data_IF_127317910673
#
_entry.id   IF_127317910673
#
_cell.length_a   1.000
_cell.length_b   1.000
_cell.length_c   1.000
_cell.angle_alpha   90.00
_cell.angle_beta   90.00
_cell.angle_gamma   90.00
#
_symmetry.space_group_name_H-M   'P 1'
#
loop_
_entity.id
_entity.type
_entity.pdbx_description
1 polymer ?
#
# COMPACT_ATOMS: atom_id res chain seq x y z
N UNK A 1 -19.48 23.21 -7.08
CA UNK A 1 -20.17 21.53 -7.24
C UNK A 1 -18.33 21.41 -6.91
N UNK A 2 -18.82 20.64 -6.07
CA UNK A 2 -17.36 19.82 -5.36
C UNK A 2 -16.93 18.40 -6.33
N UNK A 3 -15.83 18.80 -6.47
CA UNK A 3 -15.08 17.94 -7.87
C UNK A 3 -15.25 16.30 -6.67
N UNK A 4 -15.52 15.32 -7.58
CA UNK A 4 -15.72 13.98 -6.92
C UNK A 4 -14.60 13.72 -6.41
N UNK A 5 -14.62 13.07 -5.61
CA UNK A 5 -13.41 12.03 -4.80
C UNK A 5 -12.21 11.18 -6.10
N UNK A 6 -13.34 10.67 -7.18
CA UNK A 6 -12.34 9.49 -7.99
C UNK A 6 -11.34 10.49 -8.95
N UNK A 7 -12.46 12.04 -9.01
CA UNK A 7 -11.54 12.96 -10.13
C UNK A 7 -10.13 13.25 -9.19
N UNK A 8 -10.45 13.89 -8.12
CA UNK A 8 -9.07 14.42 -7.52
C UNK A 8 -8.14 13.38 -7.27
N UNK A 9 -8.40 11.96 -7.08
CA UNK A 9 -7.38 10.71 -6.95
C UNK A 9 -6.94 11.06 -8.62
N UNK A 10 -7.44 10.64 -9.22
CA UNK A 10 -6.83 10.50 -11.02
C UNK A 10 -6.19 11.21 -10.76
N UNK A 11 -6.38 12.91 -10.68
CA UNK A 11 -5.47 14.34 -10.78
C UNK A 11 -4.21 14.08 -9.83
N UNK A 12 -4.60 13.49 -8.75
CA UNK A 12 -3.26 13.20 -7.82
C UNK A 12 -2.58 12.01 -8.46
N UNK A 13 -2.88 11.02 -8.87
CA UNK A 13 -1.96 10.17 -9.65
C UNK A 13 -1.42 10.71 -10.96
N UNK A 14 -1.93 11.75 -11.69
CA UNK A 14 -1.62 12.00 -12.92
C UNK A 14 -0.44 13.05 -12.38
N UNK A 15 -0.29 13.62 -11.41
CA UNK A 15 1.00 14.80 -10.75
C UNK A 15 1.76 13.84 -10.16
N UNK A 16 1.94 12.79 -9.88
CA UNK A 16 2.85 12.16 -9.02
C UNK A 16 3.77 11.58 -10.06
N UNK A 17 5.25 11.82 -9.93
CA UNK A 17 6.39 11.47 -10.65
C UNK A 17 7.39 10.99 -9.40
N UNK A 18 7.66 11.88 -8.36
CA UNK A 18 8.68 11.28 -7.73
C UNK A 18 8.32 10.16 -7.13
N UNK A 19 9.26 8.91 -8.00
CA UNK A 19 9.41 7.29 -7.05
C UNK A 19 10.13 7.72 -5.74
N UNK A 20 9.62 6.60 -4.76
CA UNK A 20 10.09 6.81 -3.55
C UNK A 20 11.14 5.85 -2.81
N UNK A 21 11.33 5.38 -1.55
CA UNK A 21 12.28 4.55 -1.35
C UNK A 21 11.83 4.50 0.26
N UNK A 22 11.90 2.94 0.69
CA UNK A 22 12.46 2.79 2.14
C UNK A 22 14.33 3.57 2.71
N UNK A 23 14.57 3.73 2.13
CA UNK A 23 15.90 4.45 2.22
C UNK A 23 15.72 6.11 2.07
N UNK A 24 15.03 6.78 1.79
CA UNK A 24 14.44 7.76 1.81
C UNK A 24 14.77 8.75 3.07
N UNK A 25 14.52 8.20 4.29
CA UNK A 25 14.44 8.46 5.67
C UNK A 25 16.33 8.03 6.23
N UNK A 26 16.66 7.09 5.59
CA UNK A 26 17.70 6.79 6.07
C UNK A 26 18.99 6.46 4.66
N UNK A 27 19.11 8.14 4.58
CA UNK A 27 20.16 8.41 3.24
C UNK A 27 21.63 7.95 3.51
N UNK A 28 22.30 7.33 4.74
CA UNK A 28 23.60 7.11 4.95
C UNK A 28 23.58 5.67 4.23
N UNK A 29 22.54 4.55 4.31
CA UNK A 29 22.58 3.71 3.60
C UNK A 29 23.32 3.27 2.15
N UNK A 30 24.14 3.50 1.85
CA UNK A 30 24.45 2.86 0.71
C UNK A 30 24.25 1.21 -0.31
N UNK A 31 23.49 1.76 -1.47
CA UNK A 31 23.01 0.88 -2.26
C UNK A 31 24.30 0.22 -3.14
N UNK A 32 24.35 -1.38 -3.15
CA UNK A 32 24.95 -1.52 -4.73
C UNK A 32 24.47 -1.09 -5.67
N UNK A 33 24.78 -0.57 -7.04
CA UNK A 33 24.89 -0.39 -8.37
C UNK A 33 24.09 -1.26 -8.94
N UNK A 34 24.43 -2.36 -8.57
CA UNK A 34 23.95 -3.85 -9.75
C UNK A 34 23.26 -4.34 -9.22
N UNK A 35 22.30 -3.88 -8.29
CA UNK A 35 20.45 -4.35 -7.63
C UNK A 35 19.71 -4.51 -8.51
N UNK A 36 19.00 -5.43 -9.03
CA UNK A 36 18.25 -6.21 -9.26
C UNK A 36 16.99 -5.92 -8.40
N UNK A 37 16.23 -5.43 -9.08
CA UNK A 37 14.56 -5.20 -7.92
C UNK A 37 13.64 -6.28 -9.06
N UNK A 38 13.08 -6.69 -7.90
CA UNK A 38 11.49 -7.35 -8.26
C UNK A 38 10.18 -6.40 -8.52
N UNK A 39 9.83 -6.50 -9.89
CA UNK A 39 8.13 -5.63 -9.73
C UNK A 39 7.32 -6.52 -8.53
N UNK A 40 6.23 -5.32 -7.98
CA UNK A 40 4.96 -6.71 -7.65
C UNK A 40 4.51 -4.78 -7.97
N UNK A 41 3.02 -5.65 -7.51
CA UNK A 41 1.93 -4.74 -7.49
C UNK A 41 0.99 -4.51 -6.17
N UNK A 42 -0.10 -3.30 -5.48
CA UNK A 42 -0.43 -3.77 -4.47
C UNK A 42 -1.41 -2.42 -5.10
N UNK A 43 -2.47 -3.26 -4.69
CA UNK A 43 -4.09 -2.31 -4.43
C UNK A 43 -4.29 -1.60 -3.21
N UNK A 44 -4.39 -0.40 -3.44
CA UNK A 44 -4.93 0.22 -2.43
C UNK A 44 -6.70 0.53 -2.97
N UNK A 45 -7.36 -0.65 -2.60
CA UNK A 45 -8.76 -0.74 -2.70
C UNK A 45 -9.52 0.62 -1.41
N UNK A 46 -10.05 0.73 -2.12
CA UNK A 46 -10.73 2.05 -1.55
C UNK A 46 -12.73 1.81 -1.54
N UNK A 47 -13.24 2.08 -0.64
CA UNK A 47 -14.67 2.01 -0.98
C UNK A 47 -15.77 2.85 0.05
N UNK A 48 -16.73 3.14 -0.49
CA UNK A 48 -17.78 3.96 0.08
C UNK A 48 -18.83 3.63 0.84
N UNK A 49 -18.85 3.82 1.94
CA UNK A 49 -19.55 3.17 2.57
C UNK A 49 -20.56 4.35 3.82
N UNK A 50 -21.62 4.57 3.62
CA UNK A 50 -22.29 5.17 4.51
C UNK A 50 -21.85 7.13 4.60
N UNK A 51 -22.10 7.09 3.11
CA UNK A 51 -21.22 8.76 2.78
C UNK A 51 -19.63 8.87 3.20
N UNK A 52 -19.01 7.63 3.77
CA UNK A 52 -17.30 7.87 3.72
C UNK A 52 -17.04 7.09 3.46
N UNK A 53 -15.87 7.58 2.63
CA UNK A 53 -14.69 6.60 2.37
C UNK A 53 -13.22 5.60 3.31
N UNK A 54 -13.75 4.28 2.84
CA UNK A 54 -12.44 3.41 3.86
C UNK A 54 -11.20 3.08 2.63
N UNK A 55 -10.76 2.91 3.45
CA UNK A 55 -9.23 1.78 2.54
C UNK A 55 -8.88 0.27 3.29
N UNK A 56 -9.52 -0.52 2.43
CA UNK A 56 -9.14 -2.02 2.91
C UNK A 56 -7.84 -2.23 3.12
N UNK A 57 -7.30 -2.61 4.42
CA UNK A 57 -5.91 -3.18 4.58
C UNK A 57 -6.48 -5.12 4.82
N UNK A 58 -4.97 -5.39 4.63
CA UNK A 58 -4.47 -6.87 5.45
C UNK A 58 -4.18 -6.63 6.58
N UNK A 59 -4.13 -7.61 7.50
CA UNK A 59 -2.99 -8.26 8.44
C UNK A 59 -2.67 -10.10 7.90
N UNK A 60 -1.13 -9.77 7.78
CA UNK A 60 -0.53 -11.07 7.38
C UNK A 60 -1.00 -11.67 8.38
N UNK A 61 -1.02 -13.12 7.57
CA UNK A 61 -0.92 -14.18 8.80
C UNK A 61 0.54 -14.07 9.90
N UNK A 62 0.20 -14.72 10.85
CA UNK A 62 0.95 -14.93 11.82
C UNK A 62 1.84 -16.19 11.91
N UNK A 63 1.33 -17.06 10.91
CA UNK A 63 2.23 -18.79 10.54
C UNK A 63 3.26 -18.37 9.66
N UNK A 64 3.26 -16.77 8.95
CA UNK A 64 4.03 -16.42 7.80
C UNK A 64 5.73 -16.16 7.78
N UNK A 65 6.85 -16.60 7.21
CA UNK A 65 8.29 -16.62 7.56
C UNK A 65 8.62 -15.15 7.39
N UNK A 66 7.81 -14.66 6.78
CA UNK A 66 8.26 -13.38 6.30
C UNK A 66 7.51 -12.14 6.59
N UNK A 67 7.61 -11.06 7.73
CA UNK A 67 6.62 -10.16 8.27
C UNK A 67 5.16 -10.24 8.96
N UNK A 68 5.42 -11.04 9.51
CA UNK A 68 4.06 -11.89 10.63
C UNK A 68 2.93 -11.09 10.99
N UNK A 69 2.00 -11.39 11.19
CA UNK A 69 1.13 -9.93 11.70
C UNK A 69 0.94 -8.73 11.20
N UNK A 70 1.93 -8.24 10.43
CA UNK A 70 2.04 -6.88 9.36
C UNK A 70 0.87 -6.65 8.50
N UNK A 71 0.64 -5.52 8.98
CA UNK A 71 -0.79 -4.60 8.20
C UNK A 71 0.08 -4.42 6.35
N UNK A 72 -0.68 -4.42 5.38
CA UNK A 72 -0.82 -4.54 4.20
C UNK A 72 -1.86 -4.35 3.21
N UNK A 73 -1.61 -3.12 2.70
CA UNK A 73 -2.17 -3.76 0.78
C UNK A 73 -2.00 -4.72 0.34
N UNK A 74 -3.07 -5.36 0.01
CA UNK A 74 -3.39 -6.87 -0.88
C UNK A 74 -2.72 -6.36 -1.86
N UNK A 75 -1.91 -7.62 -2.30
CA UNK A 75 -0.56 -7.06 -3.19
C UNK A 75 0.47 -8.32 -3.45
N UNK A 76 1.37 -8.66 -4.13
CA UNK A 76 2.75 -8.93 -4.96
C UNK A 76 3.05 -9.18 -5.55
N UNK A 77 4.16 -10.04 -6.03
CA UNK A 77 5.43 -9.99 -6.88
C UNK A 77 4.50 -10.58 -8.41
N UNK A 78 4.75 -9.91 -9.28
CA UNK A 78 4.65 -9.93 -10.71
C UNK A 78 5.08 -10.96 -10.97
N UNK A 79 3.58 -11.51 -12.09
CA UNK A 79 4.16 -13.51 -12.36
C UNK A 79 4.40 -12.99 -13.77
N UNK A 80 5.05 -14.08 -14.53
CA UNK A 80 5.22 -14.00 -16.01
C UNK A 80 4.05 -13.53 -16.44
N UNK A 81 2.87 -14.77 -15.84
CA UNK A 81 1.85 -14.29 -16.54
C UNK A 81 0.88 -12.96 -16.49
N UNK A 82 1.10 -11.95 -15.73
CA UNK A 82 0.26 -10.26 -15.58
C UNK A 82 1.05 -10.07 -16.33
N UNK A 83 -0.13 -9.44 -17.49
CA UNK A 83 0.38 -8.09 -18.18
C UNK A 83 0.81 -7.09 -18.16
N UNK A 84 0.44 -6.69 -16.84
CA UNK A 84 1.42 -5.45 -16.02
C UNK A 84 1.02 -5.33 -14.64
N UNK A 85 1.89 -4.69 -13.74
CA UNK A 85 1.50 -4.41 -12.68
C UNK A 85 0.30 -3.96 -11.92
N UNK A 86 -0.69 -3.50 -12.90
CA UNK A 86 -1.73 -2.85 -12.51
C UNK A 86 -2.64 -4.13 -12.10
N UNK A 87 -2.91 -5.12 -13.05
CA UNK A 87 -3.07 -6.91 -13.33
C UNK A 87 -2.45 -8.12 -12.13
N UNK A 88 -1.25 -7.51 -11.82
CA UNK A 88 -0.36 -8.02 -10.39
C UNK A 88 -1.84 -7.68 -9.51
N UNK A 89 -1.85 -6.64 -9.03
CA UNK A 89 -2.41 -5.62 -7.67
C UNK A 89 -3.93 -6.78 -8.17
N UNK A 90 -5.01 -6.47 -8.88
CA UNK A 90 -6.12 -7.03 -8.69
C UNK A 90 -6.30 -8.27 -8.62
N UNK A 91 -5.19 -9.63 -9.20
CA UNK A 91 -5.23 -10.93 -8.78
C UNK A 91 -4.73 -11.08 -7.47
N UNK A 92 -3.37 -10.67 -6.98
CA UNK A 92 -3.70 -10.88 -5.56
C UNK A 92 -4.51 -10.51 -4.98
N UNK A 93 -4.92 -9.08 -4.89
CA UNK A 93 -6.17 -8.51 -4.43
C UNK A 93 -7.56 -9.50 -4.34
N UNK A 94 -7.54 -10.57 -5.40
CA UNK A 94 -8.33 -11.74 -5.73
C UNK A 94 -8.29 -12.78 -4.86
N UNK A 95 -7.04 -13.05 -4.92
CA UNK A 95 -6.45 -14.15 -4.42
C UNK A 95 -6.78 -13.88 -2.39
N UNK A 96 -5.98 -13.02 -2.27
CA UNK A 96 -5.67 -12.52 -0.34
C UNK A 96 -6.85 -12.44 -0.14
N UNK A 97 -7.65 -11.79 -0.45
CA UNK A 97 -9.01 -11.49 0.46
C UNK A 97 -10.33 -11.92 -0.46
N UNK A 98 -10.44 -12.24 -1.82
CA UNK A 98 -11.89 -12.43 -2.21
C UNK A 98 -12.19 -11.50 -3.23
N UNK A 99 -11.19 -10.45 -3.58
CA UNK A 99 -12.29 -9.23 -4.23
C UNK A 99 -12.30 -9.16 -5.66
N UNK A 100 -13.21 -9.62 -6.27
CA UNK A 100 -13.11 -9.55 -7.54
C UNK A 100 -12.82 -8.30 -8.66
N UNK A 101 -11.99 -8.63 -9.51
CA UNK A 101 -11.44 -7.89 -10.37
C UNK A 101 -12.33 -7.00 -10.91
N UNK A 102 -13.79 -7.09 -11.48
CA UNK A 102 -14.83 -6.68 -11.94
C UNK A 102 -15.14 -5.41 -11.15
N UNK A 103 -15.25 -6.20 -9.83
CA UNK A 103 -16.00 -5.09 -9.25
C UNK A 103 -14.86 -3.93 -8.54
N UNK A 104 -13.56 -3.34 -9.17
CA UNK A 104 -12.76 -2.06 -8.99
C UNK A 104 -12.29 -2.04 -10.48
N UNK A 105 -12.87 -0.37 -10.00
CA UNK A 105 -12.80 0.59 -10.89
C UNK A 105 -11.36 0.85 -10.88
N UNK A 106 -10.08 0.72 -11.72
CA UNK A 106 -8.99 1.50 -11.33
C UNK A 106 -8.84 2.78 -11.75
N UNK A 107 -8.80 3.59 -10.46
CA UNK A 107 -8.32 5.01 -10.57
C UNK A 107 -6.95 5.60 -11.24
N UNK A 108 -6.08 5.29 -10.93
CA UNK A 108 -4.69 5.34 -11.02
C UNK A 108 -3.35 4.55 -10.38
N UNK A 109 -2.43 4.82 -11.10
CA UNK A 109 -1.39 4.47 -10.34
C UNK A 109 -0.20 5.59 -9.70
N UNK A 110 0.27 5.00 -8.62
CA UNK A 110 1.40 6.37 -8.23
C UNK A 110 2.65 5.29 -8.72
N UNK A 111 3.96 6.70 -8.52
CA UNK A 111 5.36 5.86 -9.44
C UNK A 111 5.55 5.07 -7.78
N UNK A 112 6.60 4.08 -7.98
CA UNK A 112 7.00 2.98 -7.75
C UNK A 112 7.75 2.92 -6.35
N UNK A 113 7.65 2.64 -5.62
CA UNK A 113 8.26 2.34 -4.47
C UNK A 113 9.43 1.37 -4.15
N UNK A 114 10.90 1.54 -3.88
CA UNK A 114 11.47 0.91 -3.25
C UNK A 114 11.47 0.06 -2.16
N UNK A 115 11.64 -1.02 -2.36
CA UNK A 115 11.58 -1.75 -0.57
C UNK A 115 13.11 -2.22 -0.62
N UNK A 116 13.27 -2.31 1.20
CA UNK A 116 14.64 -3.02 1.53
C UNK A 116 14.83 -4.77 0.86
N UNK A 117 13.39 -5.26 0.91
CA UNK A 117 13.40 -6.53 0.09
C UNK A 117 13.59 -6.72 -1.04
N UNK A 118 14.05 -5.51 -2.24
CA UNK A 118 14.62 -5.56 -3.32
C UNK A 118 13.14 -6.44 -4.18
N UNK A 119 11.98 -5.22 -3.98
CA UNK A 119 11.10 -4.98 -4.93
C UNK A 119 11.07 -3.36 -5.13
N UNK A 120 10.59 -3.72 -6.33
CA UNK A 120 10.19 -2.16 -6.64
C UNK A 120 8.32 -2.00 -6.98
N UNK A 121 7.54 -1.75 -6.10
CA UNK A 121 6.16 -1.96 -5.57
C UNK A 121 5.60 -0.55 -5.93
N UNK A 122 4.65 -1.33 -7.51
CA UNK A 122 3.63 0.12 -7.61
C UNK A 122 2.37 -0.10 -7.45
N UNK A 123 1.81 0.81 -6.43
CA UNK A 123 0.63 1.48 -5.92
C UNK A 123 -0.64 1.32 -7.00
N UNK A 124 -1.56 0.44 -7.01
CA UNK A 124 -2.91 0.72 -7.59
C UNK A 124 -4.00 1.33 -7.38
N UNK A 125 -4.04 2.22 -7.06
CA UNK A 125 -6.01 2.67 -6.21
C UNK A 125 -7.05 2.35 -7.24
N UNK A 126 -7.53 1.48 -6.38
CA UNK A 126 -9.13 0.96 -7.41
C UNK A 126 -10.14 1.64 -5.94
N UNK A 127 -11.12 1.71 -6.82
CA UNK A 127 -12.52 2.19 -6.30
C UNK A 127 -13.43 0.72 -6.59
N UNK A 128 -13.69 0.09 -4.91
CA UNK A 128 -14.48 -1.11 -5.14
C UNK A 128 -15.92 -0.51 -5.14
N UNK A 129 -16.29 -0.95 -6.24
CA UNK A 129 -18.17 -0.97 -6.88
C UNK A 129 -19.32 -0.88 -6.05
N UNK A 130 -18.85 -1.99 -5.54
CA UNK A 130 -19.84 -2.98 -4.32
C UNK A 130 -19.20 -3.39 -3.20
N UNK A 131 -19.77 -4.00 -2.25
CA UNK A 131 -19.25 -4.53 -0.84
C UNK A 131 -19.08 -5.44 -1.58
N UNK A 132 -18.12 -6.18 -0.56
CA UNK A 132 -18.16 -7.54 -0.72
C UNK A 132 -18.29 -7.96 0.72
N UNK A 133 -18.27 -9.66 0.80
CA UNK A 133 -17.64 -10.35 1.80
C UNK A 133 -16.07 -10.39 1.64
N UNK A 134 -15.65 -10.20 2.67
CA UNK A 134 -13.86 -10.59 2.32
C UNK A 134 -14.06 -11.83 2.42
N UNK A 135 -13.29 -12.71 1.69
CA UNK A 135 -13.02 -14.15 2.00
C UNK A 135 -11.28 -14.10 2.40
N UNK A 136 -10.29 -13.88 3.80
CA UNK A 136 -9.07 -14.58 3.85
C UNK A 136 -8.52 -15.43 3.41
N UNK A 137 -7.58 -15.27 2.44
CA UNK A 137 -6.80 -16.59 2.04
C UNK A 137 -5.88 -17.33 3.48
N UNK A 138 -6.60 -18.75 3.76
CA UNK A 138 -6.04 -19.53 4.79
C UNK A 138 -4.42 -19.14 4.59
N UNK A 139 -3.95 -18.91 5.97
CA UNK A 139 -2.31 -18.55 5.49
C UNK A 139 -1.62 -17.83 5.20
N UNK A 140 -1.64 -16.60 4.19
CA UNK A 140 -1.37 -15.53 4.20
C UNK A 140 -1.90 -14.28 4.78
N UNK A 141 -3.44 -14.34 5.24
CA UNK A 141 -4.20 -13.35 5.80
C UNK A 141 -4.84 -13.73 7.10
N UNK A 142 -4.51 -13.28 8.42
CA UNK A 142 -5.11 -13.20 9.45
C UNK A 142 -6.93 -12.80 9.59
N UNK A 143 -6.52 -11.41 8.94
CA UNK A 143 -7.89 -10.36 8.94
C UNK A 143 -7.77 -9.70 7.80
N UNK A 144 -9.23 -9.00 7.05
CA UNK A 144 -9.36 -7.81 6.87
C UNK A 144 -10.02 -6.63 7.26
N UNK A 145 -9.61 -5.28 7.47
CA UNK A 145 -10.26 -4.66 8.03
C UNK A 145 -10.66 -3.27 7.07
N UNK A 146 -10.88 -2.52 7.89
CA UNK A 146 -11.12 -1.07 7.03
C UNK A 146 -10.81 -0.07 7.69
N UNK A 147 -10.02 1.43 7.24
CA UNK A 147 -9.45 2.57 8.06
C UNK A 147 -10.57 3.67 7.42
N UNK A 148 -10.64 4.58 7.64
CA UNK A 148 -11.26 6.00 6.83
C UNK A 148 -10.34 6.27 6.59
N UNK A 149 -10.04 6.81 4.93
CA UNK A 149 -9.48 7.55 4.17
C UNK A 149 -8.82 8.38 4.69
N UNK A 150 -9.57 9.40 4.91
CA UNK A 150 -9.01 10.76 6.17
C UNK A 150 -8.35 10.92 6.77
N UNK A 151 -8.44 9.54 7.75
CA UNK A 151 -7.54 8.94 8.73
C UNK A 151 -6.03 8.87 7.99
N UNK A 152 -5.83 8.04 7.27
CA UNK A 152 -4.62 7.58 6.59
C UNK A 152 -4.10 8.95 5.79
N UNK A 153 -5.00 9.57 4.98
CA UNK A 153 -4.52 10.65 4.46
C UNK A 153 -4.18 11.90 5.60
N UNK A 154 -4.29 11.89 6.38
CA UNK A 154 -3.88 12.89 7.47
C UNK A 154 -2.73 12.93 8.22
N UNK A 155 -1.43 14.05 7.94
CA UNK A 155 -0.35 14.14 8.29
C UNK A 155 -0.60 14.44 9.37
N UNK A 156 -1.28 14.16 10.50
CA UNK A 156 -1.14 14.26 12.06
C UNK A 156 -1.14 13.05 12.47
N UNK A 157 -1.55 11.93 11.79
CA UNK A 157 -1.55 10.93 12.10
C UNK A 157 -0.04 9.98 11.65
N UNK A 158 0.86 10.67 11.17
CA UNK A 158 1.89 10.20 10.73
C UNK A 158 2.97 10.34 11.59
N UNK A 159 3.84 9.69 12.44
CA UNK A 159 4.78 9.78 13.19
C UNK A 159 5.99 8.41 12.77
N UNK A 160 7.45 8.98 12.57
CA UNK A 160 8.25 8.57 12.81
C UNK A 160 9.00 7.93 13.38
N UNK A 161 9.38 6.39 13.27
CA UNK A 161 9.68 5.55 14.45
C UNK A 161 10.74 5.36 14.00
N UNK A 162 11.64 4.50 14.47
CA UNK A 162 13.20 3.94 14.27
C UNK A 162 13.29 2.64 15.13
N UNK A 163 13.65 1.44 14.42
CA UNK A 163 14.20 -0.08 15.02
C UNK A 163 15.49 -0.22 14.68
N UNK A 164 16.39 -1.05 15.36
CA UNK A 164 17.60 -1.97 15.09
C UNK A 164 17.11 -2.96 14.17
N UNK A 165 17.60 -2.86 13.15
CA UNK A 165 17.55 -4.32 12.16
C UNK A 165 19.36 -4.04 11.48
N UNK A 166 19.32 -5.64 11.15
CA UNK A 166 21.21 -5.88 11.02
C UNK A 166 21.67 -4.75 11.04
N UNK A 167 21.95 -4.75 12.96
CA UNK A 167 23.02 -3.71 13.15
C UNK A 167 22.84 -2.33 13.13
N UNK A 168 21.97 -1.86 12.45
CA UNK A 168 21.72 -0.29 11.92
C UNK A 168 20.74 -0.07 12.59
N UNK A 169 20.10 1.54 13.00
CA UNK A 169 19.18 1.90 13.45
C UNK A 169 18.63 2.34 12.14
N UNK A 170 17.02 2.16 11.69
CA UNK A 170 16.20 2.83 10.75
C UNK A 170 15.12 3.17 10.79
N UNK A 171 14.63 4.65 10.27
CA UNK A 171 13.76 5.45 10.34
C UNK A 171 12.98 4.82 9.35
N UNK A 172 11.57 4.77 9.83
CA UNK A 172 10.13 4.43 9.11
C UNK A 172 8.94 5.21 9.62
N UNK A 173 7.65 5.23 8.11
CA UNK A 173 6.66 6.04 8.69
C UNK A 173 5.85 5.44 9.54
N UNK A 174 4.61 5.42 10.31
CA UNK A 174 3.96 4.53 11.31
C UNK A 174 2.63 5.42 10.99
N UNK A 175 1.15 4.59 11.08
CA UNK A 175 0.05 5.16 11.65
C UNK A 175 -0.28 4.83 12.30
N UNK A 176 -0.75 4.59 13.85
CA UNK A 176 -1.40 3.77 14.59
C UNK A 176 -2.78 3.86 14.75
N UNK A 177 -3.53 3.05 14.31
CA UNK A 177 -4.89 2.94 14.32
C UNK A 177 -5.61 1.67 15.32
N UNK A 178 -6.32 1.99 16.66
CA UNK A 178 -6.69 1.18 17.13
C UNK A 178 -5.26 -0.01 17.48
N UNK A 179 -5.91 -1.34 17.38
CA UNK A 179 -4.76 -2.18 17.27
C UNK A 179 -3.87 -2.45 16.39
N UNK A 180 -4.07 -1.89 15.43
CA UNK A 180 -3.07 -2.12 14.26
C UNK A 180 -2.41 -0.68 14.13
N UNK A 181 -1.15 -1.24 13.96
CA UNK A 181 0.00 -0.87 13.63
C UNK A 181 0.71 -0.75 12.23
N UNK A 182 0.13 0.43 11.17
CA UNK A 182 -0.18 0.51 9.67
C UNK A 182 1.78 0.86 9.47
N UNK A 183 2.60 0.43 8.78
CA UNK A 183 3.93 0.85 8.68
C UNK A 183 4.38 0.89 7.56
N UNK A 184 5.71 0.93 6.86
CA UNK A 184 6.52 1.37 6.19
C UNK A 184 5.84 1.13 4.78
N UNK A 185 5.95 0.67 3.16
CA UNK A 185 5.78 1.33 1.67
C UNK A 185 4.55 1.44 1.83
N UNK A 186 3.34 1.03 2.72
CA UNK A 186 2.18 1.41 2.45
C UNK A 186 1.91 3.30 2.53
N UNK A 187 2.60 3.81 3.93
CA UNK A 187 2.62 5.12 3.86
C UNK A 187 3.36 6.26 3.17
N UNK A 188 4.39 6.17 2.40
CA UNK A 188 4.93 6.09 1.20
C UNK A 188 4.31 6.37 0.38
N UNK A 189 2.60 6.32 0.13
CA UNK A 189 1.96 6.21 -1.13
C UNK A 189 1.19 7.19 -0.81
N UNK A 190 0.98 7.55 0.43
CA UNK A 190 0.47 9.04 1.32
C UNK A 190 1.36 10.55 0.58
N UNK A 191 0.35 11.20 1.14
CA UNK A 191 1.44 12.55 0.35
C UNK A 191 2.33 13.25 1.65
N UNK A 192 3.41 12.99 1.34
CA UNK A 192 4.08 13.47 2.06
C UNK A 192 4.00 14.71 3.08
N UNK A 193 4.65 14.61 4.41
CA UNK A 193 4.42 15.91 5.17
C UNK A 193 5.41 16.97 4.10
N UNK A 194 6.51 16.27 3.73
CA UNK A 194 7.42 17.72 3.13
C UNK A 194 6.46 18.30 2.01
N UNK A 195 5.41 17.94 1.53
CA UNK A 195 4.96 18.92 0.36
C UNK A 195 3.73 19.67 0.87
N UNK A 196 3.79 20.48 1.94
CA UNK A 196 3.18 21.45 2.49
C UNK A 196 4.24 22.40 2.92
N UNK A 197 5.40 22.72 2.08
CA UNK A 197 5.84 24.51 2.24
C UNK A 197 5.02 25.48 1.55
#
# INVERSE_FOLDING_TARGET
MSESICARIQAACARAQDCSSDFDLNPDVVLPDDRVLRDAGVLIPIIQQDGQYWVILTKRSSALKHHPGQIAFPGGKRDPGDPDVCQTALREAHEEIGLDPQNVAVLGQLPPHETVTQFNVTPVIGLVQKDFDALPERGEVDEVFRVPLNFVLSAKNFHIQSRRWQGRQRAYFTVPYGPYYIWGCLLYTSPSPRDRG
#
